data_IF_298172756594
#
_entry.id   IF_298172756594
#
_cell.length_a   1.000
_cell.length_b   1.000
_cell.length_c   1.000
_cell.angle_alpha   90.00
_cell.angle_beta   90.00
_cell.angle_gamma   90.00
#
_symmetry.space_group_name_H-M   'P 1'
#
loop_
_entity.id
_entity.type
_entity.pdbx_description
1 polymer ?
#
# COMPACT_ATOMS: atom_id res chain seq x y z
N UNK A 1 3.05 52.26 38.21
CA UNK A 1 3.55 51.41 37.28
C UNK A 1 4.21 49.81 36.80
N UNK A 2 3.73 49.31 38.25
CA UNK A 2 3.16 47.89 37.60
C UNK A 2 2.25 47.46 36.69
N UNK A 3 1.39 48.23 36.62
CA UNK A 3 -0.17 48.08 36.22
C UNK A 3 0.25 48.00 34.82
N UNK A 4 0.98 49.06 34.34
CA UNK A 4 1.12 50.18 32.78
C UNK A 4 2.17 49.27 32.22
N UNK A 5 2.70 48.44 32.71
CA UNK A 5 4.02 47.59 32.09
C UNK A 5 3.22 46.28 31.41
N UNK A 6 2.81 45.74 32.32
CA UNK A 6 1.89 44.72 32.45
C UNK A 6 0.66 44.33 31.42
N UNK A 7 0.47 46.23 31.58
CA UNK A 7 -0.77 46.53 30.01
C UNK A 7 -0.45 46.59 28.92
N UNK A 8 1.32 46.51 28.49
CA UNK A 8 1.59 46.79 27.39
C UNK A 8 2.47 45.76 27.23
N UNK A 9 2.56 44.96 28.04
CA UNK A 9 3.17 43.68 27.78
C UNK A 9 2.04 42.46 27.41
N UNK A 10 1.05 42.73 27.97
CA UNK A 10 -0.29 42.20 27.51
C UNK A 10 -1.08 42.55 26.04
N UNK A 11 -0.74 43.70 25.78
CA UNK A 11 -1.10 44.10 24.33
C UNK A 11 -0.03 43.83 23.38
N UNK A 12 1.42 43.77 23.70
CA UNK A 12 2.53 43.10 23.12
C UNK A 12 2.21 41.88 22.86
N UNK A 13 1.99 41.23 23.55
CA UNK A 13 1.75 39.81 23.58
C UNK A 13 0.63 39.75 22.55
N UNK A 14 -0.70 39.80 22.26
CA UNK A 14 -1.89 39.84 21.65
C UNK A 14 -1.65 40.17 19.88
N UNK A 15 -0.71 41.41 19.85
CA UNK A 15 -0.75 41.41 18.84
C UNK A 15 0.73 40.50 18.27
N UNK A 16 1.49 39.96 18.69
CA UNK A 16 2.32 38.83 18.52
C UNK A 16 1.35 37.83 18.27
N UNK A 17 0.63 37.45 18.63
CA UNK A 17 -0.42 36.07 18.82
C UNK A 17 -1.24 36.44 17.28
N UNK A 18 -1.94 37.71 17.39
CA UNK A 18 -2.95 38.17 16.09
C UNK A 18 -1.91 38.01 14.40
N UNK A 19 -0.75 38.61 14.34
CA UNK A 19 -0.01 38.28 13.30
C UNK A 19 0.82 36.81 13.28
N UNK A 20 1.09 36.27 14.41
CA UNK A 20 1.37 34.52 13.80
C UNK A 20 0.01 34.08 13.52
N UNK A 21 -0.66 34.20 14.14
CA UNK A 21 -2.39 33.43 14.31
C UNK A 21 -2.49 33.71 12.61
N UNK A 22 -2.75 35.00 12.27
CA UNK A 22 -3.08 35.46 10.88
C UNK A 22 -2.35 34.88 9.42
N UNK A 23 -1.12 35.28 10.06
CA UNK A 23 0.01 34.28 9.07
C UNK A 23 0.14 32.86 8.68
N UNK A 24 -0.02 31.95 9.96
CA UNK A 24 -0.14 30.70 9.49
C UNK A 24 -1.64 30.08 9.28
N UNK A 25 -2.94 30.60 9.78
CA UNK A 25 -3.88 30.35 8.68
C UNK A 25 -4.00 31.00 6.91
N UNK A 26 -2.93 32.34 6.54
CA UNK A 26 -3.03 32.34 5.23
C UNK A 26 -2.12 31.42 4.91
N UNK A 27 -1.03 30.77 5.03
CA UNK A 27 -0.22 30.02 4.74
C UNK A 27 -0.99 28.67 4.84
N UNK A 28 -2.02 28.41 5.44
CA UNK A 28 -2.87 27.07 5.70
C UNK A 28 -3.60 26.95 4.75
N UNK A 29 -4.14 28.14 4.87
CA UNK A 29 -5.45 28.10 3.10
C UNK A 29 -4.24 28.49 2.14
N UNK A 30 -3.12 28.92 1.65
CA UNK A 30 -2.65 28.89 0.66
C UNK A 30 -2.04 27.71 0.14
N UNK A 31 -1.44 26.49 1.02
CA UNK A 31 -1.52 24.81 0.79
C UNK A 31 -2.66 24.45 0.33
N UNK A 32 -3.03 24.64 -1.09
CA UNK A 32 -4.09 23.43 -1.62
C UNK A 32 -3.16 22.64 -1.49
N UNK A 33 -3.88 21.28 -0.24
CA UNK A 33 -3.25 20.16 -0.27
C UNK A 33 -3.75 19.76 -1.61
N UNK A 34 -2.77 19.07 -2.26
CA UNK A 34 -2.55 18.45 -3.20
C UNK A 34 -3.25 17.03 -2.68
N UNK A 35 -4.61 17.05 -3.03
CA UNK A 35 -5.21 15.29 -3.45
C UNK A 35 -4.52 15.04 -4.07
N UNK A 36 -4.19 13.96 -3.44
CA UNK A 36 -3.73 12.94 -4.60
C UNK A 36 -4.60 12.21 -4.94
N UNK A 37 -4.30 12.88 -6.12
CA UNK A 37 -5.60 12.40 -7.29
C UNK A 37 -5.60 11.07 -7.15
N UNK A 38 -7.01 9.79 -7.39
CA UNK A 38 -7.07 8.68 -7.30
C UNK A 38 -5.82 8.79 -8.01
N UNK A 39 -4.61 7.72 -7.96
CA UNK A 39 -4.04 7.23 -8.46
C UNK A 39 -4.44 6.45 -9.22
N UNK A 40 -4.97 6.58 -10.76
CA UNK A 40 -5.95 5.90 -11.58
C UNK A 40 -4.88 4.07 -11.47
N UNK A 41 -5.24 3.72 -10.64
CA UNK A 41 -4.78 2.11 -10.77
C UNK A 41 -5.41 1.51 -11.45
N UNK A 42 -4.46 1.79 -12.87
CA UNK A 42 -4.51 0.52 -13.78
C UNK A 42 -4.21 -0.84 -13.21
N UNK A 43 -5.66 -0.66 -12.53
CA UNK A 43 -6.00 -2.53 -12.04
C UNK A 43 -6.43 -2.90 -13.64
N UNK A 44 -5.20 -3.33 -14.32
CA UNK A 44 -5.41 -4.37 -15.33
C UNK A 44 -6.98 -5.31 -14.65
N UNK A 45 -8.14 -5.04 -14.76
CA UNK A 45 -8.85 -6.04 -14.60
C UNK A 45 -8.98 -6.99 -15.16
N UNK A 46 -7.65 -8.38 -14.83
CA UNK A 46 -7.29 -9.87 -15.46
C UNK A 46 -8.53 -9.96 -15.57
N UNK A 47 -9.29 -10.12 -17.10
CA UNK A 47 -11.02 -10.27 -17.01
C UNK A 47 -10.26 -12.06 -16.86
N UNK A 48 -11.29 -12.83 -15.75
CA UNK A 48 -11.15 -14.32 -15.66
C UNK A 48 -11.45 -14.95 -16.73
N UNK A 49 -10.28 -15.38 -17.68
CA UNK A 49 -10.39 -16.43 -18.44
C UNK A 49 -10.38 -17.46 -18.01
N UNK A 50 -11.16 -17.76 -17.77
CA UNK A 50 -11.69 -19.41 -17.17
C UNK A 50 -10.90 -19.90 -17.61
N UNK A 51 -9.94 -20.79 -17.04
CA UNK A 51 -9.14 -22.34 -17.61
C UNK A 51 -10.50 -22.91 -17.47
N UNK A 52 -10.63 -23.41 -18.60
CA UNK A 52 -11.51 -24.64 -18.95
C UNK A 52 -11.15 -25.84 -17.97
N UNK A 53 -10.16 -26.13 -17.32
CA UNK A 53 -9.42 -26.74 -16.30
C UNK A 53 -9.84 -25.99 -14.54
N UNK A 54 -10.47 -26.54 -14.00
CA UNK A 54 -10.79 -26.25 -12.70
C UNK A 54 -9.54 -26.15 -11.74
N UNK A 55 -8.63 -26.88 -12.57
CA UNK A 55 -7.31 -27.19 -11.80
C UNK A 55 -6.00 -26.52 -11.82
N UNK A 56 -6.42 -25.55 -12.88
CA UNK A 56 -5.53 -24.37 -13.09
C UNK A 56 -6.16 -22.73 -13.20
N UNK A 57 -5.07 -22.01 -12.63
CA UNK A 57 -5.28 -20.82 -12.48
C UNK A 57 -4.29 -20.11 -12.97
N UNK A 58 -4.45 -18.74 -13.79
CA UNK A 58 -4.13 -17.45 -14.73
C UNK A 58 -2.81 -17.28 -13.55
N UNK A 59 -1.66 -16.82 -14.37
CA UNK A 59 -0.51 -16.09 -13.96
C UNK A 59 -0.84 -15.08 -13.00
N UNK A 60 -1.95 -14.29 -13.64
CA UNK A 60 -2.11 -12.88 -13.31
C UNK A 60 -3.29 -12.80 -12.37
N UNK A 61 -3.85 -13.73 -11.62
CA UNK A 61 -4.19 -14.22 -10.52
C UNK A 61 -3.08 -14.70 -9.54
N UNK A 62 -2.18 -15.48 -10.12
CA UNK A 62 -0.98 -15.73 -9.28
C UNK A 62 -0.13 -14.24 -8.34
N UNK A 63 -0.28 -13.00 -9.75
CA UNK A 63 0.45 -12.44 -9.05
C UNK A 63 -0.26 -11.61 -8.18
N UNK A 64 -1.71 -11.06 -8.21
CA UNK A 64 -2.31 -10.92 -7.15
C UNK A 64 -2.34 -11.14 -5.91
N UNK A 65 -1.82 -12.39 -5.62
CA UNK A 65 -1.61 -12.86 -4.30
C UNK A 65 -0.29 -12.74 -3.89
N UNK A 66 0.64 -12.25 -4.54
CA UNK A 66 1.95 -11.56 -4.23
C UNK A 66 1.92 -10.63 -2.78
N UNK A 67 1.23 -9.57 -2.94
CA UNK A 67 1.37 -8.62 -1.76
C UNK A 67 0.77 -9.27 -0.39
N UNK A 68 0.01 -10.35 -0.47
CA UNK A 68 -0.76 -10.50 0.91
C UNK A 68 0.36 -11.52 1.68
N UNK A 69 1.58 -12.30 0.76
CA UNK A 69 2.41 -13.13 1.00
C UNK A 69 3.60 -12.26 1.72
N UNK A 70 3.57 -11.19 1.29
CA UNK A 70 4.73 -10.49 1.46
C UNK A 70 4.36 -10.03 3.02
N UNK A 71 3.06 -10.01 3.13
CA UNK A 71 2.02 -9.37 3.99
C UNK A 71 2.45 -10.05 5.55
N UNK A 72 3.01 -11.18 5.06
CA UNK A 72 3.05 -12.12 6.05
C UNK A 72 1.96 -13.70 6.09
N UNK A 73 0.98 -13.23 5.04
CA UNK A 73 0.16 -13.97 5.58
C UNK A 73 0.18 -15.69 5.08
N UNK A 74 0.86 -15.92 4.40
CA UNK A 74 0.95 -17.10 4.01
C UNK A 74 2.30 -17.27 2.91
N UNK A 75 3.05 -18.19 2.74
CA UNK A 75 4.23 -18.37 2.08
C UNK A 75 3.88 -18.59 0.80
N UNK A 76 4.11 -17.60 -0.27
CA UNK A 76 3.66 -18.32 -1.68
C UNK A 76 5.02 -18.32 -2.05
N UNK A 77 4.92 -19.75 -3.18
CA UNK A 77 6.08 -20.15 -4.15
C UNK A 77 5.28 -20.32 -5.67
N UNK A 78 6.11 -19.54 -6.50
CA UNK A 78 6.04 -19.38 -7.87
C UNK A 78 7.25 -20.17 -8.77
N UNK A 79 7.06 -21.47 -9.27
CA UNK A 79 7.97 -21.84 -10.09
C UNK A 79 9.33 -21.93 -9.29
N UNK A 80 9.24 -22.26 -8.09
CA UNK A 80 10.05 -22.68 -7.11
C UNK A 80 11.08 -21.36 -6.85
N UNK A 81 10.59 -20.13 -6.97
CA UNK A 81 10.46 -18.75 -6.01
C UNK A 81 9.64 -18.39 -5.39
N UNK A 82 10.39 -18.25 -4.21
CA UNK A 82 9.86 -18.32 -2.78
C UNK A 82 9.19 -16.75 -2.26
N UNK A 83 8.14 -16.04 -2.08
CA UNK A 83 7.50 -14.82 -1.57
C UNK A 83 7.43 -14.78 -0.35
N UNK A 84 7.68 -13.86 0.45
CA UNK A 84 7.57 -13.96 2.19
C UNK A 84 8.06 -12.41 2.29
N UNK A 85 7.86 -12.10 3.67
CA UNK A 85 8.29 -10.99 4.77
C UNK A 85 9.69 -10.29 3.99
N UNK A 86 10.31 -11.51 3.73
CA UNK A 86 11.85 -11.02 3.06
C UNK A 86 12.29 -11.34 1.90
N UNK A 87 10.93 -11.15 1.02
CA UNK A 87 11.34 -10.97 -0.56
C UNK A 87 11.86 -9.77 -1.01
N UNK A 88 12.69 -9.61 -1.86
CA UNK A 88 12.89 -8.15 -2.32
C UNK A 88 11.97 -8.40 -3.57
N UNK A 89 11.05 -7.92 -3.99
CA UNK A 89 10.47 -7.70 -5.13
C UNK A 89 11.29 -6.94 -6.39
N UNK A 90 12.24 -6.43 -6.02
CA UNK A 90 13.12 -5.73 -7.51
C UNK A 90 13.47 -6.99 -7.62
N UNK A 91 14.16 -7.63 -7.33
CA UNK A 91 15.02 -8.84 -7.38
C UNK A 91 14.10 -9.89 -8.35
N UNK A 92 13.00 -9.95 -8.15
CA UNK A 92 12.12 -11.42 -9.07
C UNK A 92 11.58 -10.85 -10.37
N UNK A 93 12.27 -11.54 -11.43
CA UNK A 93 11.51 -11.21 -12.49
C UNK A 93 10.07 -11.87 -13.01
N UNK A 94 8.82 -10.95 -12.37
CA UNK A 94 8.04 -11.55 -13.03
C UNK A 94 7.23 -11.79 -14.34
N UNK A 95 8.06 -11.33 -15.62
CA UNK A 95 7.70 -10.61 -16.81
C UNK A 95 6.93 -11.89 -17.62
N UNK A 96 7.34 -12.97 -16.98
CA UNK A 96 7.03 -14.53 -17.75
C UNK A 96 5.63 -15.25 -16.80
N UNK A 97 5.55 -14.69 -16.12
CA UNK A 97 4.41 -14.74 -15.21
C UNK A 97 2.85 -15.09 -15.38
N UNK A 98 2.34 -13.62 -16.59
CA UNK A 98 0.39 -13.36 -16.52
C UNK A 98 0.22 -14.39 -17.47
N UNK A 99 1.39 -15.08 -18.60
CA UNK A 99 0.91 -15.68 -19.44
C UNK A 99 0.61 -17.38 -19.79
N UNK A 100 0.89 -17.63 -18.18
CA UNK A 100 1.04 -19.07 -17.73
C UNK A 100 0.05 -18.99 -17.00
N UNK A 101 -0.64 -21.12 -17.26
CA UNK A 101 -1.10 -21.36 -16.33
C UNK A 101 -0.46 -22.04 -15.55
N UNK A 102 -0.86 -22.21 -14.13
CA UNK A 102 -0.41 -22.92 -13.04
C UNK A 102 -1.46 -23.47 -12.51
N UNK A 103 -0.92 -25.04 -11.85
CA UNK A 103 -1.47 -25.69 -10.65
C UNK A 103 -1.38 -25.41 -9.31
N UNK A 104 -2.32 -25.01 -8.83
CA UNK A 104 -2.14 -24.55 -7.24
C UNK A 104 -2.43 -25.46 -6.54
N UNK A 105 -1.33 -25.39 -5.74
CA UNK A 105 -1.26 -26.47 -4.30
C UNK A 105 -1.45 -25.79 -2.94
N UNK A 106 -2.24 -25.47 -2.22
CA UNK A 106 -2.48 -25.06 -1.08
C UNK A 106 -1.93 -25.74 -0.14
N UNK A 107 -1.19 -25.61 1.00
CA UNK A 107 -0.87 -26.64 2.09
C UNK A 107 -1.55 -25.84 3.83
N UNK A 108 -2.63 -26.15 4.26
CA UNK A 108 -2.90 -26.37 5.36
C UNK A 108 -2.62 -26.47 6.60
N UNK A 109 -2.67 -25.89 8.02
CA UNK A 109 -2.26 -26.95 9.25
C UNK A 109 -3.40 -25.42 10.49
N UNK A 110 -4.28 -26.72 10.90
CA UNK A 110 -5.33 -26.40 11.41
C UNK A 110 -6.01 -24.89 11.35
N UNK A 111 -6.33 -25.09 10.09
CA UNK A 111 -7.52 -24.33 9.41
C UNK A 111 -6.70 -23.27 8.50
N UNK A 112 -5.70 -22.95 9.46
CA UNK A 112 -4.72 -21.79 9.01
C UNK A 112 -3.85 -22.17 7.36
N UNK A 113 -4.28 -21.19 6.31
CA UNK A 113 -2.99 -21.81 4.91
C UNK A 113 -1.85 -21.15 5.40
N UNK A 114 -0.85 -22.28 5.05
CA UNK A 114 0.55 -22.00 5.73
C UNK A 114 1.53 -21.62 4.30
N UNK A 115 0.98 -21.95 3.24
CA UNK A 115 2.04 -22.21 2.05
C UNK A 115 1.00 -22.29 0.56
N UNK A 116 1.22 -21.67 0.01
CA UNK A 116 0.43 -21.93 -1.67
C UNK A 116 1.71 -22.01 -2.28
N UNK A 117 1.68 -22.72 -3.04
CA UNK A 117 2.38 -23.56 -4.26
C UNK A 117 1.87 -23.73 -5.88
N UNK A 118 2.73 -22.72 -6.51
CA UNK A 118 2.63 -22.80 -8.10
C UNK A 118 3.01 -23.31 -9.40
N UNK A 119 3.19 -24.25 -9.56
CA UNK A 119 3.86 -24.65 -10.82
C UNK A 119 3.17 -24.83 -11.84
N UNK A 120 4.22 -24.81 -13.65
CA UNK A 120 3.09 -25.09 -14.64
C UNK A 120 2.76 -26.30 -15.30
#
# INVERSE_FOLDING_TARGET
>A
MKTVTQFLLTLFAWILFTIGGFTFLRLETSHTVKARGPEQSTITQALYAGTGDLKKVSGAQLIGMIPQAIEGDYILVIDGIIFNEETDLDAVDLRGVPGGAYELRVTRNSEMITEISASR
#
